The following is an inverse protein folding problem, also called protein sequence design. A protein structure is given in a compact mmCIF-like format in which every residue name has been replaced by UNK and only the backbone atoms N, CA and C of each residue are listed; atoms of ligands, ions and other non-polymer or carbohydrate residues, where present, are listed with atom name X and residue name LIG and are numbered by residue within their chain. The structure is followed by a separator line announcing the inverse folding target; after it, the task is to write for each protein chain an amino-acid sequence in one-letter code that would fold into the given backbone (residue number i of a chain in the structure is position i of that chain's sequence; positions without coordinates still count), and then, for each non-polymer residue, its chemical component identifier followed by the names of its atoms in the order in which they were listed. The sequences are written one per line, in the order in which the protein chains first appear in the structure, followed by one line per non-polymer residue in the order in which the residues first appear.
data_IF_210155264477
#
_entry.id   IF_210155264477
#
_cell.length_a   1.000
_cell.length_b   1.000
_cell.length_c   1.000
_cell.angle_alpha   90.00
_cell.angle_beta   90.00
_cell.angle_gamma   90.00
#
_symmetry.space_group_name_H-M   'P 1'
#
loop_
_entity.id
_entity.type
_entity.pdbx_description
1 polymer ?
#
# COMPACT_ATOMS: atom_id res chain seq x y z
N UNK A 1 -20.11 7.51 -26.17
CA UNK A 1 -18.56 7.46 -26.14
C UNK A 1 -18.42 6.26 -25.33
N UNK A 2 -17.96 5.25 -24.90
CA UNK A 2 -17.68 3.83 -24.29
C UNK A 2 -16.30 4.10 -22.99
N UNK A 3 -16.18 2.96 -22.45
CA UNK A 3 -14.87 3.00 -21.82
C UNK A 3 -13.96 2.54 -22.45
N UNK A 4 -14.58 0.89 -22.89
CA UNK A 4 -13.70 0.79 -23.81
C UNK A 4 -12.32 1.26 -24.68
N UNK A 5 -13.48 2.25 -25.68
CA UNK A 5 -12.33 3.55 -26.37
C UNK A 5 -11.71 4.38 -25.58
N UNK A 6 -11.97 4.75 -24.71
CA UNK A 6 -11.18 5.33 -23.63
C UNK A 6 -10.07 4.92 -23.27
N UNK A 7 -10.37 3.59 -22.52
CA UNK A 7 -8.98 2.84 -22.16
C UNK A 7 -8.56 2.71 -23.28
N UNK A 8 -8.28 1.73 -23.87
CA UNK A 8 -7.52 2.16 -25.54
C UNK A 8 -6.71 2.81 -26.04
N UNK A 9 -7.56 3.97 -25.86
CA UNK A 9 -7.16 5.32 -26.14
C UNK A 9 -5.70 5.89 -25.25
N UNK A 10 -6.02 5.88 -23.78
CA UNK A 10 -5.27 5.92 -22.70
C UNK A 10 -3.97 5.18 -23.02
N UNK A 11 -4.06 3.91 -22.87
CA UNK A 11 -2.78 2.85 -23.52
C UNK A 11 -1.87 3.46 -24.40
N UNK A 12 -2.64 4.01 -25.72
CA UNK A 12 -2.21 4.22 -26.93
C UNK A 12 -1.26 5.82 -26.78
N UNK A 13 -1.96 6.63 -25.57
CA UNK A 13 -1.01 8.00 -25.12
C UNK A 13 0.12 7.40 -24.63
N UNK A 14 -0.55 6.23 -23.31
CA UNK A 14 1.03 5.94 -22.89
C UNK A 14 1.91 5.38 -23.55
N UNK A 15 1.99 4.47 -24.51
CA UNK A 15 3.00 4.07 -25.36
C UNK A 15 3.69 5.48 -26.60
N UNK A 16 2.74 5.87 -26.85
CA UNK A 16 3.22 7.41 -27.22
C UNK A 16 4.77 7.75 -26.49
N UNK A 17 3.78 8.59 -25.28
CA UNK A 17 4.60 9.64 -24.45
C UNK A 17 6.03 8.59 -24.02
N UNK A 18 6.04 7.12 -23.97
CA UNK A 18 6.79 6.69 -23.30
C UNK A 18 8.16 6.34 -24.62
N UNK A 19 7.47 6.25 -25.87
CA UNK A 19 8.04 5.90 -27.05
C UNK A 19 8.86 7.37 -27.13
N UNK A 20 8.29 9.00 -27.36
CA UNK A 20 8.70 9.59 -27.66
C UNK A 20 9.45 10.89 -26.57
N UNK A 21 9.50 10.13 -25.45
CA UNK A 21 9.74 11.01 -24.10
C UNK A 21 11.35 9.94 -23.67
N UNK A 22 11.25 8.84 -24.25
CA UNK A 22 12.38 7.81 -23.69
C UNK A 22 12.34 7.03 -22.07
N UNK A 23 10.92 7.83 -21.77
CA UNK A 23 10.60 7.32 -20.04
C UNK A 23 10.21 5.73 -20.22
N UNK A 24 10.70 5.58 -18.89
CA UNK A 24 10.12 4.04 -18.20
C UNK A 24 8.80 4.80 -17.65
N UNK A 25 7.69 3.90 -18.68
CA UNK A 25 6.33 4.23 -18.06
C UNK A 25 5.66 3.08 -18.12
N UNK A 26 3.96 3.16 -17.11
CA UNK A 26 3.68 1.41 -17.33
C UNK A 26 2.01 1.57 -16.69
N UNK A 27 1.01 1.36 -17.07
CA UNK A 27 0.06 1.51 -16.21
C UNK A 27 -0.71 0.39 -16.35
N UNK A 28 -1.89 0.35 -15.04
CA UNK A 28 -2.62 -1.08 -14.37
C UNK A 28 -3.77 -0.48 -14.32
N UNK A 29 -4.75 -0.63 -15.11
CA UNK A 29 -6.26 0.15 -15.18
C UNK A 29 -6.96 -1.06 -14.70
N UNK A 30 -7.74 -0.96 -13.16
CA UNK A 30 -8.86 -1.78 -12.70
C UNK A 30 -9.90 -1.53 -13.27
N UNK A 31 -10.99 -2.46 -13.81
CA UNK A 31 -12.66 -2.28 -13.96
C UNK A 31 -13.22 -2.84 -12.45
N UNK A 32 -14.13 -2.59 -12.43
CA UNK A 32 -15.23 -3.36 -11.48
C UNK A 32 -16.00 -4.90 -12.28
N UNK A 33 -16.09 -4.32 -13.78
CA UNK A 33 -16.62 -5.79 -14.93
C UNK A 33 -15.36 -6.10 -15.33
N UNK A 34 -14.27 -6.09 -15.38
CA UNK A 34 -13.32 -6.67 -15.64
C UNK A 34 -12.67 -7.83 -14.90
N UNK A 35 -12.39 -8.96 -15.10
CA UNK A 35 -11.90 -10.16 -13.92
C UNK A 35 -10.18 -9.58 -13.36
N UNK A 36 -9.85 -9.44 -14.29
CA UNK A 36 -7.96 -9.10 -14.57
C UNK A 36 -7.79 -7.64 -15.09
N UNK A 37 -6.79 -6.77 -14.31
CA UNK A 37 -6.77 -5.63 -14.70
C UNK A 37 -5.90 -5.38 -16.04
N UNK A 38 -6.30 -4.85 -17.05
CA UNK A 38 -5.51 -4.23 -18.20
C UNK A 38 -4.19 -3.67 -17.97
N UNK A 39 -3.08 -4.57 -18.51
CA UNK A 39 -1.93 -3.71 -18.21
C UNK A 39 -1.15 -3.60 -19.37
N UNK A 40 0.03 -2.47 -19.94
CA UNK A 40 0.78 -2.04 -20.44
C UNK A 40 1.92 -1.66 -19.91
N UNK A 41 3.05 -2.11 -20.52
CA UNK A 41 3.21 -3.01 -21.84
C UNK A 41 3.23 -4.49 -21.89
N UNK A 42 3.28 -5.16 -20.77
CA UNK A 42 3.13 -6.44 -20.18
C UNK A 42 3.42 -6.63 -18.78
N UNK A 43 2.61 -7.58 -18.16
CA UNK A 43 3.17 -8.05 -16.76
C UNK A 43 4.05 -7.97 -16.42
N UNK A 44 5.13 -8.33 -17.30
CA UNK A 44 6.62 -8.26 -16.62
C UNK A 44 7.26 -6.85 -16.62
N UNK A 45 7.12 -6.08 -18.16
CA UNK A 45 7.61 -4.80 -18.05
C UNK A 45 7.07 -3.72 -17.16
N UNK A 46 5.68 -4.60 -16.73
CA UNK A 46 5.12 -3.05 -15.50
C UNK A 46 5.74 -3.50 -14.45
N UNK A 47 6.00 -4.75 -13.73
CA UNK A 47 6.68 -5.45 -12.54
C UNK A 47 8.25 -4.83 -12.74
N UNK A 48 9.14 -4.53 -13.53
CA UNK A 48 9.87 -4.24 -14.26
C UNK A 48 10.36 -2.45 -13.89
N UNK A 49 9.12 -1.73 -14.53
CA UNK A 49 8.97 -0.36 -13.87
C UNK A 49 8.65 0.36 -12.31
N UNK A 50 7.97 -0.81 -12.03
CA UNK A 50 7.53 -0.62 -10.71
C UNK A 50 8.49 -1.15 -9.69
N UNK A 51 10.03 -1.93 -9.66
CA UNK A 51 10.63 -2.25 -9.07
C UNK A 51 11.74 -0.88 -9.29
N UNK A 52 12.20 -0.81 -10.22
CA UNK A 52 12.84 0.41 -10.42
C UNK A 52 12.28 1.99 -9.69
N UNK A 53 11.11 2.16 -10.12
CA UNK A 53 10.43 3.25 -9.15
C UNK A 53 10.48 3.36 -7.62
N UNK A 54 10.54 1.59 -7.07
CA UNK A 54 11.02 1.68 -5.76
C UNK A 54 12.16 1.96 -5.22
N UNK A 55 13.36 1.60 -6.10
CA UNK A 55 14.58 1.85 -6.21
C UNK A 55 15.05 3.34 -5.90
N UNK A 56 13.80 4.31 -6.37
CA UNK A 56 14.68 5.84 -6.41
C UNK A 56 14.62 5.54 -4.94
N UNK A 57 15.69 6.66 -4.58
CA UNK A 57 15.37 7.37 -2.75
C UNK A 57 14.50 8.58 -2.80
N UNK A 58 13.98 8.61 -2.07
CA UNK A 58 12.68 9.55 -1.31
C UNK A 58 12.80 11.07 -1.55
N UNK A 59 13.68 11.31 -2.32
CA UNK A 59 13.87 12.71 -2.86
C UNK A 59 13.14 12.95 -4.27
N UNK A 60 12.63 11.90 -4.65
CA UNK A 60 11.86 12.31 -5.66
C UNK A 60 10.09 11.50 -5.64
N UNK A 61 9.86 11.64 -4.44
CA UNK A 61 8.36 11.36 -4.20
C UNK A 61 7.84 12.34 -3.48
N UNK A 62 7.01 13.11 -4.50
CA UNK A 62 5.80 14.43 -3.76
C UNK A 62 4.91 13.23 -2.98
N UNK A 63 5.15 13.73 -1.49
CA UNK A 63 4.41 12.55 -0.16
C UNK A 63 3.50 13.51 -0.07
N UNK A 64 2.04 12.90 0.28
CA UNK A 64 1.01 13.03 0.96
C UNK A 64 0.58 11.58 2.02
N UNK A 65 1.52 11.73 2.72
CA UNK A 65 1.23 11.22 4.23
C UNK A 65 2.47 10.26 4.77
N UNK A 66 3.08 10.90 5.95
CA UNK A 66 4.26 10.86 7.28
C UNK A 66 4.05 9.72 7.69
N UNK A 67 4.91 9.20 8.26
CA UNK A 67 5.43 8.66 9.24
C UNK A 67 4.55 7.66 9.47
N UNK A 68 5.66 6.16 9.40
CA UNK A 68 5.69 5.35 11.08
C UNK A 68 6.98 4.46 11.18
N UNK A 69 8.29 4.84 11.36
CA UNK A 69 8.52 3.81 12.18
C UNK A 69 9.38 4.31 13.36
N UNK A 70 8.69 4.22 14.16
CA UNK A 70 9.32 3.83 15.59
C UNK A 70 10.20 2.65 15.72
N UNK A 71 11.62 2.96 16.09
CA UNK A 71 12.58 1.91 16.28
C UNK A 71 11.92 1.34 17.67
N UNK A 72 12.15 0.06 17.40
CA UNK A 72 12.73 -0.73 18.47
C UNK A 72 11.98 -0.54 19.95
N UNK A 73 11.34 -1.70 20.67
CA UNK A 73 11.23 -2.14 22.13
C UNK A 73 10.64 -3.45 21.49
N UNK A 74 10.83 -4.35 21.95
CA UNK A 74 10.09 -6.26 22.26
C UNK A 74 9.81 -6.03 23.41
N UNK A 75 8.45 -5.92 23.94
CA UNK A 75 7.48 -5.82 25.36
C UNK A 75 6.20 -6.87 24.58
N UNK A 76 6.72 -8.06 25.36
CA UNK A 76 5.26 -8.73 25.06
C UNK A 76 4.17 -8.17 26.26
N UNK A 77 2.64 -8.29 25.84
CA UNK A 77 1.93 -7.80 26.52
C UNK A 77 0.61 -8.86 27.03
N UNK A 78 0.21 -9.16 28.04
CA UNK A 78 -1.04 -10.16 28.27
C UNK A 78 -2.33 -9.25 27.91
N UNK A 79 -3.30 -9.87 27.52
CA UNK A 79 -4.66 -9.29 27.49
C UNK A 79 -5.38 -10.09 28.63
N UNK A 80 -5.82 -9.44 29.06
CA UNK A 80 -6.88 -9.88 30.81
C UNK A 80 -8.10 -9.72 30.21
N UNK A 81 -9.20 -10.26 30.23
CA UNK A 81 -10.70 -9.83 30.20
C UNK A 81 -11.33 -9.70 31.33
N UNK A 82 -11.53 -8.56 32.23
CA UNK A 82 -12.76 -8.90 33.29
C UNK A 82 -14.01 -8.28 32.72
N UNK A 83 -15.34 -9.20 32.98
CA UNK A 83 -16.32 -9.20 32.76
C UNK A 83 -17.31 -8.53 34.04
N UNK A 84 -18.19 -7.03 33.90
CA UNK A 84 -18.68 -6.27 35.00
C UNK A 84 -19.88 -6.12 34.21
N UNK A 85 -20.63 -6.93 34.90
CA UNK A 85 -22.51 -7.01 34.34
C UNK A 85 -23.25 -5.96 35.85
N UNK A 86 -24.10 -5.03 34.84
CA UNK A 86 -24.96 -5.64 33.90
C UNK A 86 -25.18 -4.34 32.54
N UNK A 87 -24.65 -4.33 31.82
CA UNK A 87 -24.54 -4.07 30.25
C UNK A 87 -23.25 -3.90 29.47
N UNK A 88 -23.66 -5.19 29.23
CA UNK A 88 -22.41 -5.34 27.79
C UNK A 88 -21.33 -4.42 27.94
N UNK A 89 -20.35 -4.05 28.12
CA UNK A 89 -19.12 -3.06 27.83
C UNK A 89 -18.15 -3.77 27.95
N UNK A 90 -16.84 -4.64 27.26
CA UNK A 90 -15.71 -5.29 27.57
C UNK A 90 -15.01 -3.95 27.35
N UNK A 91 -14.17 -4.00 28.74
CA UNK A 91 -13.12 -2.84 28.94
C UNK A 91 -11.87 -3.75 28.19
N UNK A 92 -11.17 -3.75 27.57
CA UNK A 92 -9.91 -4.11 27.02
C UNK A 92 -8.63 -3.12 27.72
N UNK A 93 -7.95 -3.69 28.81
CA UNK A 93 -7.15 -3.18 29.41
C UNK A 93 -5.09 -3.42 29.51
N UNK A 94 -4.25 -2.77 29.03
CA UNK A 94 -3.37 -3.31 28.69
C UNK A 94 -2.33 -2.91 29.79
N UNK A 95 -1.96 -3.88 30.89
CA UNK A 95 -0.69 -3.71 31.88
C UNK A 95 0.39 -4.23 31.22
N UNK A 96 1.36 -3.28 31.46
CA UNK A 96 2.96 -3.81 31.40
C UNK A 96 3.08 -4.28 32.32
N UNK A 97 3.64 -5.68 32.00
CA UNK A 97 3.84 -6.96 32.82
C UNK A 97 5.54 -6.28 33.42
N UNK A 98 5.32 -6.08 34.48
CA UNK A 98 6.42 -5.68 35.71
C UNK A 98 7.29 -6.27 35.57
N UNK A 99 8.33 -6.31 35.28
CA UNK A 99 10.04 -6.86 35.15
C UNK A 99 9.95 -7.23 36.90
N UNK A 100 10.75 -8.83 37.02
CA UNK A 100 10.34 -9.04 38.19
C UNK A 100 11.78 -8.74 39.15
N UNK A 101 12.27 -7.32 38.88
CA UNK A 101 13.64 -6.71 39.08
C UNK A 101 13.76 -5.52 39.68
N UNK A 102 12.13 -5.06 40.31
CA UNK A 102 12.03 -3.99 40.62
C UNK A 102 11.24 -3.98 42.13
N UNK A 103 11.93 -4.61 43.44
CA UNK A 103 10.77 -4.29 44.70
C UNK A 103 11.85 -3.49 45.43
#
# INVERSE_FOLDING_TARGET
MTRKKRKKGLLKKVNELSTLCGINACAIIYSPYDTNPEVWPSNFGVQRVISDYRQLPEMETTTAAAAAAPSEATGTLVMEETTTAPAATVQQQMFPVADPENF
#
